data_IF_802311867142
#
_entry.id   IF_802311867142
#
_cell.length_a   1.000
_cell.length_b   1.000
_cell.length_c   1.000
_cell.angle_alpha   90.00
_cell.angle_beta   90.00
_cell.angle_gamma   90.00
#
_symmetry.space_group_name_H-M   'P 1'
#
loop_
_entity.id
_entity.type
_entity.pdbx_description
1 polymer ?
#
# COMPACT_ATOMS: atom_id res chain seq x y z
N UNK A 1 -37.74 -45.70 -28.99
CA UNK A 1 -38.87 -46.38 -29.30
C UNK A 1 -39.87 -46.59 -27.97
N UNK A 2 -40.84 -46.50 -27.74
CA UNK A 2 -42.02 -46.26 -27.00
C UNK A 2 -41.95 -46.65 -25.62
N UNK A 3 -42.90 -45.35 -24.59
CA UNK A 3 -43.15 -45.22 -23.59
C UNK A 3 -43.70 -46.43 -22.91
N UNK A 4 -43.48 -46.29 -21.22
CA UNK A 4 -44.48 -46.77 -20.60
C UNK A 4 -44.51 -45.87 -19.43
N UNK A 5 -45.43 -45.12 -19.37
CA UNK A 5 -45.69 -44.43 -18.03
C UNK A 5 -46.58 -45.27 -17.03
N UNK A 6 -47.54 -45.53 -15.90
CA UNK A 6 -47.44 -45.15 -14.59
C UNK A 6 -47.84 -45.61 -13.46
N UNK A 7 -47.74 -45.47 -12.16
CA UNK A 7 -48.72 -46.11 -11.10
C UNK A 7 -48.41 -45.35 -9.79
N UNK A 8 -49.41 -44.23 -9.24
CA UNK A 8 -49.93 -44.72 -8.76
C UNK A 8 -50.12 -44.72 -6.83
N UNK A 9 -50.13 -43.81 -5.95
CA UNK A 9 -51.30 -43.07 -5.67
C UNK A 9 -51.57 -43.44 -4.03
N UNK A 10 -51.64 -42.49 -3.17
CA UNK A 10 -51.95 -42.43 -2.17
C UNK A 10 -51.90 -43.33 -0.46
N UNK A 11 -51.87 -42.44 0.71
CA UNK A 11 -52.51 -42.35 1.18
C UNK A 11 -51.78 -41.67 2.76
N UNK A 12 -52.13 -40.57 3.08
CA UNK A 12 -52.88 -39.93 4.21
C UNK A 12 -52.13 -39.83 5.59
N UNK A 13 -52.05 -38.42 5.57
CA UNK A 13 -52.11 -37.95 6.99
C UNK A 13 -51.90 -38.28 8.41
N UNK A 14 -50.83 -37.87 9.02
CA UNK A 14 -50.65 -37.85 10.56
C UNK A 14 -50.53 -36.60 11.49
N UNK A 15 -51.13 -35.55 11.93
CA UNK A 15 -50.73 -34.24 12.50
C UNK A 15 -49.79 -34.47 13.70
N UNK A 16 -49.08 -33.78 13.60
CA UNK A 16 -48.12 -33.42 15.38
C UNK A 16 -47.64 -31.51 14.87
N UNK A 17 -48.72 -30.83 15.86
CA UNK A 17 -48.29 -29.47 16.21
C UNK A 17 -47.45 -28.89 16.42
N UNK A 18 -46.39 -28.14 16.14
CA UNK A 18 -45.50 -27.85 16.36
C UNK A 18 -45.40 -26.19 16.57
N UNK A 19 -45.97 -25.27 16.69
CA UNK A 19 -45.82 -23.72 16.81
C UNK A 19 -44.39 -23.87 17.87
N UNK A 20 -44.04 -22.53 16.83
CA UNK A 20 -43.14 -21.79 18.02
C UNK A 20 -41.96 -20.73 17.49
N UNK A 21 -42.14 -19.13 17.53
CA UNK A 21 -40.76 -18.28 16.95
C UNK A 21 -40.22 -18.19 16.47
N UNK A 22 -40.40 -17.52 15.23
CA UNK A 22 -39.44 -16.64 14.28
C UNK A 22 -38.31 -15.97 15.21
N UNK A 23 -37.23 -16.60 15.32
CA UNK A 23 -35.91 -15.70 16.13
C UNK A 23 -35.74 -14.49 15.18
N UNK A 24 -36.49 -13.87 14.90
CA UNK A 24 -35.23 -12.12 14.75
C UNK A 24 -34.20 -12.03 15.11
N UNK A 25 -33.45 -12.29 14.51
CA UNK A 25 -31.97 -11.84 14.76
C UNK A 25 -31.60 -10.52 14.72
N UNK A 26 -32.37 -9.33 15.06
CA UNK A 26 -31.93 -7.80 15.09
C UNK A 26 -30.24 -7.85 15.10
N UNK A 27 -29.61 -7.72 14.05
CA UNK A 27 -28.34 -7.76 14.33
C UNK A 27 -28.50 -5.97 14.58
N UNK A 28 -28.46 -5.91 15.91
CA UNK A 28 -27.86 -4.59 16.50
C UNK A 28 -26.75 -4.74 16.21
N UNK A 29 -26.14 -3.51 14.96
CA UNK A 29 -24.36 -2.91 14.63
C UNK A 29 -24.01 -2.53 16.05
N UNK A 30 -23.47 -3.18 17.01
CA UNK A 30 -22.67 -2.18 17.87
C UNK A 30 -21.73 -1.64 17.15
N UNK A 31 -21.77 -0.46 16.66
CA UNK A 31 -20.57 0.34 16.61
C UNK A 31 -19.76 0.34 18.27
N UNK A 32 -18.44 -0.87 17.75
CA UNK A 32 -17.53 -0.66 18.47
C UNK A 32 -17.25 1.15 18.63
N UNK A 33 -17.36 1.56 20.33
CA UNK A 33 -16.73 2.48 20.34
C UNK A 33 -15.39 2.30 19.99
N UNK A 34 -15.08 3.99 19.66
CA UNK A 34 -13.58 3.99 19.63
C UNK A 34 -12.69 3.58 20.81
N UNK A 35 -11.73 2.95 20.90
CA UNK A 35 -10.95 2.94 22.65
C UNK A 35 -11.08 4.58 22.89
N UNK A 36 -11.35 4.58 23.87
CA UNK A 36 -10.95 6.18 24.54
C UNK A 36 -10.04 6.05 24.97
N UNK A 37 -9.00 6.92 25.03
CA UNK A 37 -7.55 6.99 24.61
C UNK A 37 -7.29 6.75 25.89
N UNK A 38 -6.75 4.97 26.29
CA UNK A 38 -6.43 5.35 27.66
C UNK A 38 -5.71 5.70 27.95
N UNK A 39 -5.26 5.88 29.05
CA UNK A 39 -4.46 7.29 29.68
C UNK A 39 -3.67 6.71 30.21
N UNK A 40 -2.59 6.32 29.42
CA UNK A 40 -1.29 5.70 29.24
C UNK A 40 -0.44 6.76 29.45
N UNK A 41 0.15 6.50 30.74
CA UNK A 41 1.34 7.37 31.61
C UNK A 41 1.90 7.52 30.01
N UNK A 42 2.34 9.12 29.74
CA UNK A 42 3.09 9.98 28.43
C UNK A 42 4.39 9.36 28.85
N UNK A 43 5.30 8.35 27.89
CA UNK A 43 6.34 8.11 28.37
C UNK A 43 7.32 9.36 28.49
N UNK A 44 8.56 9.50 28.68
CA UNK A 44 9.73 10.13 28.59
C UNK A 44 9.95 11.11 27.36
N UNK A 45 9.85 12.27 26.85
CA UNK A 45 9.99 12.52 25.64
C UNK A 45 11.10 12.10 24.89
N UNK A 46 11.68 11.70 23.97
CA UNK A 46 12.58 11.31 22.92
C UNK A 46 13.00 12.40 21.90
N UNK A 47 14.11 12.01 21.51
CA UNK A 47 14.60 13.07 20.52
C UNK A 47 14.03 13.99 19.26
N UNK A 48 12.49 13.23 18.82
CA UNK A 48 11.74 13.92 18.21
C UNK A 48 10.93 14.63 18.45
N UNK A 49 10.99 15.12 20.17
CA UNK A 49 10.19 16.43 20.58
C UNK A 49 10.77 17.72 20.43
N UNK A 50 11.78 17.72 19.52
CA UNK A 50 12.52 18.53 19.40
C UNK A 50 12.00 18.92 17.36
N UNK A 51 11.24 17.89 17.15
CA UNK A 51 10.92 17.72 15.75
C UNK A 51 9.77 18.83 15.25
N UNK A 52 9.65 19.78 13.90
CA UNK A 52 8.67 20.19 13.72
C UNK A 52 7.57 19.44 12.62
N UNK A 53 8.00 18.21 12.54
CA UNK A 53 6.55 17.30 11.58
C UNK A 53 5.49 17.05 12.62
N UNK A 54 4.46 17.39 12.25
CA UNK A 54 3.12 16.95 13.15
C UNK A 54 3.23 15.37 13.30
N UNK A 55 3.82 14.32 12.49
CA UNK A 55 3.81 13.12 12.85
C UNK A 55 5.00 12.63 12.94
N UNK A 56 6.08 13.34 13.13
CA UNK A 56 6.83 13.05 13.91
C UNK A 56 7.19 13.11 15.58
N UNK A 57 6.29 14.48 15.63
CA UNK A 57 5.50 14.89 17.40
C UNK A 57 4.61 13.98 17.82
N UNK A 58 3.94 13.09 16.72
CA UNK A 58 2.82 12.37 17.47
C UNK A 58 3.82 10.62 17.81
N UNK A 59 5.17 10.54 17.89
CA UNK A 59 6.00 9.76 18.00
C UNK A 59 7.20 10.01 19.19
N UNK A 60 7.13 11.33 19.59
CA UNK A 60 8.02 11.68 20.76
C UNK A 60 7.74 11.33 22.06
N UNK A 61 6.69 10.34 22.18
CA UNK A 61 6.30 9.80 23.37
C UNK A 61 6.16 8.41 23.66
N UNK A 62 6.42 7.75 22.38
CA UNK A 62 6.62 5.96 22.09
C UNK A 62 7.82 5.62 23.45
N UNK A 63 7.96 4.53 23.38
CA UNK A 63 8.96 3.77 24.45
C UNK A 63 9.96 3.89 23.87
N UNK A 64 10.09 3.71 22.60
CA UNK A 64 10.98 3.50 21.46
C UNK A 64 11.84 4.81 21.66
N UNK A 65 12.89 4.93 21.93
CA UNK A 65 14.28 6.14 21.72
C UNK A 65 14.19 6.28 20.32
N UNK A 66 13.55 6.88 19.45
CA UNK A 66 13.72 7.36 18.43
C UNK A 66 14.23 8.84 17.93
N UNK A 67 15.59 8.41 17.27
CA UNK A 67 16.15 9.79 16.22
C UNK A 67 15.55 10.41 15.14
N UNK A 68 15.77 11.50 15.03
CA UNK A 68 15.17 12.19 13.47
C UNK A 68 16.37 11.60 12.57
N UNK A 69 16.34 11.75 11.37
CA UNK A 69 17.26 11.03 10.38
C UNK A 69 18.60 12.57 10.74
N UNK A 70 19.64 12.17 10.74
CA UNK A 70 21.06 13.01 10.83
C UNK A 70 21.79 12.95 11.39
N UNK A 71 22.91 13.82 11.57
CA UNK A 71 24.11 13.30 12.08
C UNK A 71 24.23 12.90 13.06
N UNK A 72 23.92 13.22 14.17
CA UNK A 72 23.37 12.53 15.35
C UNK A 72 23.64 10.98 15.31
N UNK A 73 22.50 10.37 14.68
CA UNK A 73 21.89 9.43 15.11
C UNK A 73 22.95 8.40 13.87
N UNK A 74 23.32 8.82 12.87
CA UNK A 74 24.44 8.16 12.02
C UNK A 74 25.85 8.31 12.49
N UNK A 75 26.05 8.92 13.66
CA UNK A 75 27.48 8.95 14.46
C UNK A 75 27.24 7.99 15.57
N UNK A 76 26.48 8.02 16.28
CA UNK A 76 25.45 7.04 17.33
C UNK A 76 26.08 5.69 16.47
N UNK A 77 25.53 5.39 15.63
CA UNK A 77 25.31 3.88 15.09
C UNK A 77 26.89 3.64 14.65
N UNK A 78 27.54 4.31 14.24
CA UNK A 78 28.82 4.47 13.66
C UNK A 78 29.68 3.60 15.08
N UNK A 79 29.85 4.88 15.90
CA UNK A 79 30.60 4.67 17.53
C UNK A 79 30.17 3.58 18.53
N UNK A 80 28.63 2.98 18.54
CA UNK A 80 27.91 1.24 18.72
C UNK A 80 28.14 0.76 18.23
N UNK A 81 28.29 0.91 16.89
CA UNK A 81 28.48 -0.68 15.91
C UNK A 81 27.00 -1.06 16.15
N UNK A 82 25.91 -0.59 15.60
CA UNK A 82 24.72 -1.09 16.19
C UNK A 82 24.06 -0.47 14.91
N UNK A 83 22.98 -2.13 14.11
CA UNK A 83 21.92 -1.82 13.36
C UNK A 83 21.38 -0.17 13.18
N UNK A 84 20.94 0.26 12.14
CA UNK A 84 20.15 1.04 12.64
C UNK A 84 18.76 0.73 11.78
N UNK A 85 17.73 0.70 12.56
CA UNK A 85 16.88 0.50 12.71
C UNK A 85 15.83 1.78 11.77
N UNK A 86 15.52 1.99 10.63
CA UNK A 86 14.94 3.09 9.82
C UNK A 86 13.35 2.87 9.63
N UNK A 87 12.22 4.07 10.57
CA UNK A 87 11.34 3.96 10.25
C UNK A 87 10.81 4.92 9.05
N UNK A 88 9.98 4.86 7.95
CA UNK A 88 9.79 5.81 7.80
C UNK A 88 8.15 5.87 7.41
N UNK A 89 7.31 6.86 7.11
CA UNK A 89 6.34 7.03 7.34
C UNK A 89 6.04 8.47 6.77
N UNK A 90 4.66 8.54 7.22
CA UNK A 90 3.96 9.94 6.86
C UNK A 90 2.19 10.17 7.57
N UNK A 91 1.74 11.11 7.92
CA UNK A 91 0.52 11.43 8.76
C UNK A 91 -0.89 10.98 8.39
N UNK A 92 -0.76 10.49 7.02
CA UNK A 92 -1.91 10.03 6.01
C UNK A 92 -1.97 8.57 6.29
N UNK A 93 -0.74 7.99 6.50
CA UNK A 93 -0.84 6.83 5.96
C UNK A 93 -1.29 5.51 7.40
N UNK A 94 -2.34 4.77 7.32
CA UNK A 94 -3.07 4.28 7.93
C UNK A 94 -1.88 2.92 8.70
N UNK A 95 -1.30 3.00 7.48
CA UNK A 95 -0.39 1.03 8.19
C UNK A 95 0.78 1.76 8.84
N UNK A 96 0.69 2.55 9.03
CA UNK A 96 2.10 3.77 9.69
C UNK A 96 1.68 3.67 11.17
N UNK A 97 0.50 4.05 11.37
CA UNK A 97 -0.84 4.10 12.65
C UNK A 97 -0.89 3.03 13.24
N UNK A 98 -1.40 1.52 12.13
CA UNK A 98 -1.55 0.38 13.08
C UNK A 98 0.42 0.06 13.59
N UNK A 99 1.63 0.01 13.09
CA UNK A 99 2.45 -0.17 13.46
C UNK A 99 2.86 0.60 14.62
N UNK A 100 2.54 1.87 14.45
CA UNK A 100 3.11 2.60 15.95
C UNK A 100 2.33 1.76 16.94
N UNK A 101 0.41 1.61 17.04
CA UNK A 101 0.34 1.33 18.07
C UNK A 101 0.26 -0.16 18.45
N UNK A 102 0.68 -1.23 17.47
CA UNK A 102 0.65 -2.53 17.97
C UNK A 102 2.43 -2.86 17.96
N UNK A 103 3.40 -2.14 17.30
CA UNK A 103 4.66 -1.99 17.47
C UNK A 103 5.62 -1.51 18.51
N UNK A 104 5.27 0.26 18.29
CA UNK A 104 6.03 1.04 18.29
C UNK A 104 5.51 1.80 19.96
N UNK A 105 4.72 1.02 20.42
CA UNK A 105 3.97 1.48 21.87
C UNK A 105 4.16 0.04 22.70
N UNK A 106 4.32 -0.87 21.91
CA UNK A 106 5.23 -2.41 23.00
C UNK A 106 6.44 -1.95 23.62
N UNK A 107 5.86 -2.50 25.04
CA UNK A 107 7.29 -2.43 26.05
C UNK A 107 8.37 -3.26 25.34
N UNK A 108 8.24 -4.81 25.25
CA UNK A 108 8.91 -5.51 25.40
C UNK A 108 9.84 -5.33 23.71
N UNK A 109 8.56 -4.53 22.49
CA UNK A 109 9.70 -4.39 21.37
C UNK A 109 10.24 -3.77 21.48
N UNK A 110 9.97 -2.22 22.20
CA UNK A 110 10.62 -0.97 23.05
C UNK A 110 11.78 -1.25 23.38
N UNK A 111 12.10 -1.90 24.51
CA UNK A 111 12.55 -2.45 25.14
C UNK A 111 14.03 -3.38 24.53
N UNK A 112 14.00 -4.33 23.49
CA UNK A 112 14.82 -4.63 22.81
C UNK A 112 15.32 -3.82 21.88
N UNK A 113 14.64 -2.61 21.17
CA UNK A 113 14.93 -2.10 19.77
C UNK A 113 16.06 -0.69 20.42
N UNK A 114 15.42 -0.57 22.01
CA UNK A 114 16.36 0.61 22.41
C UNK A 114 17.57 0.03 23.01
N UNK A 115 17.68 -1.43 23.15
CA UNK A 115 18.83 -2.34 23.62
C UNK A 115 20.11 -2.09 22.31
N UNK A 116 19.51 -3.22 21.61
CA UNK A 116 20.69 -2.95 20.26
C UNK A 116 20.41 -2.46 18.88
N UNK A 117 19.64 -1.80 18.58
CA UNK A 117 19.25 -0.73 17.54
C UNK A 117 19.69 0.79 17.44
N UNK A 118 19.71 1.36 16.67
CA UNK A 118 19.80 3.03 16.32
C UNK A 118 18.82 3.01 15.57
N UNK A 119 17.56 3.16 16.76
CA UNK A 119 16.07 3.88 15.69
C UNK A 119 15.85 5.01 15.46
N UNK A 120 15.46 5.05 14.15
CA UNK A 120 15.28 6.26 13.14
C UNK A 120 14.02 6.44 12.35
N UNK A 121 13.27 7.63 12.62
CA UNK A 121 12.13 7.98 12.20
C UNK A 121 12.24 8.91 11.44
N UNK A 122 11.45 9.22 9.91
CA UNK A 122 11.38 10.21 9.06
C UNK A 122 10.34 9.80 8.84
N UNK A 123 9.52 11.36 8.51
CA UNK A 123 8.44 11.90 8.09
C UNK A 123 9.06 12.03 6.51
N UNK A 124 8.07 11.22 5.64
CA UNK A 124 8.44 11.20 4.19
C UNK A 124 8.00 12.46 3.67
N UNK A 125 6.47 13.25 3.88
CA UNK A 125 6.47 14.26 3.76
C UNK A 125 7.92 15.40 3.85
N UNK A 126 8.70 15.53 4.87
CA UNK A 126 9.71 16.72 5.07
C UNK A 126 11.76 15.89 4.43
N UNK A 127 11.33 14.51 4.28
CA UNK A 127 12.60 13.93 3.70
C UNK A 127 12.17 12.80 2.36
N UNK A 128 11.54 13.21 1.39
CA UNK A 128 10.97 12.41 0.41
C UNK A 128 12.39 12.09 -0.69
N UNK A 129 13.72 12.54 -0.26
CA UNK A 129 14.86 11.82 -0.69
C UNK A 129 15.25 10.73 0.27
N UNK A 130 15.14 10.71 1.34
CA UNK A 130 15.61 9.24 1.99
C UNK A 130 14.51 8.66 1.56
N UNK A 131 13.45 9.06 1.50
CA UNK A 131 12.14 8.22 1.34
C UNK A 131 12.28 7.23 -0.01
N UNK A 132 12.58 7.91 -1.16
CA UNK A 132 12.95 7.37 -2.47
C UNK A 132 14.12 6.69 -2.36
N UNK A 133 15.34 6.95 -1.55
CA UNK A 133 16.32 5.84 -1.54
C UNK A 133 15.98 4.47 -0.95
N UNK A 134 15.56 4.54 0.42
CA UNK A 134 15.05 3.52 0.86
C UNK A 134 13.92 2.63 0.12
N UNK A 135 13.03 3.31 -0.08
CA UNK A 135 11.91 3.07 -1.19
C UNK A 135 12.63 1.75 -2.71
N UNK A 136 13.42 2.43 -3.02
CA UNK A 136 13.91 2.10 -4.35
C UNK A 136 14.78 0.53 -3.87
N UNK A 137 15.38 1.02 -2.45
CA UNK A 137 16.44 -0.22 -1.94
C UNK A 137 15.46 -1.39 -1.45
N UNK A 138 14.38 -1.52 -1.27
CA UNK A 138 13.58 -2.07 -0.07
C UNK A 138 12.82 -2.72 -1.82
N UNK A 139 12.33 -2.16 -2.68
CA UNK A 139 11.72 -2.65 -4.46
C UNK A 139 13.30 -3.30 -4.83
N UNK A 140 14.53 -2.99 -4.91
CA UNK A 140 15.50 -4.09 -5.09
C UNK A 140 15.25 -5.25 -4.44
N UNK A 141 15.12 -5.31 -2.83
CA UNK A 141 15.46 -6.62 -2.03
C UNK A 141 13.60 -7.58 -2.34
N UNK A 142 12.61 -7.10 -2.35
CA UNK A 142 11.40 -7.50 -2.56
C UNK A 142 10.57 -7.67 -3.37
N UNK A 143 10.95 -6.70 -4.69
CA UNK A 143 10.48 -7.01 -5.54
C UNK A 143 8.97 -5.91 -5.67
N UNK A 144 8.95 -5.10 -4.39
CA UNK A 144 7.46 -4.71 -3.77
C UNK A 144 7.92 -3.46 -2.85
N UNK A 145 7.12 -2.30 -2.48
CA UNK A 145 7.42 -1.38 -1.61
C UNK A 145 6.08 -0.47 -1.25
N UNK A 146 5.96 0.02 -0.24
CA UNK A 146 5.25 0.56 0.16
C UNK A 146 5.24 1.12 1.73
N UNK A 147 4.40 1.98 2.68
CA UNK A 147 4.57 2.24 3.39
C UNK A 147 3.75 1.41 4.50
N UNK A 148 3.71 1.79 6.14
CA UNK A 148 5.10 2.21 6.84
C UNK A 148 6.30 1.11 6.39
N UNK A 149 7.77 2.00 6.04
CA UNK A 149 8.88 1.22 5.21
C UNK A 149 9.72 1.03 6.39
N UNK A 150 10.10 -0.21 6.71
CA UNK A 150 10.81 -0.35 8.40
C UNK A 150 12.19 -1.05 7.41
N UNK A 151 13.33 -0.23 7.09
CA UNK A 151 14.62 -0.93 7.02
C UNK A 151 15.32 -0.85 7.80
N UNK A 152 16.60 -2.02 7.80
CA UNK A 152 17.78 -2.24 8.57
C UNK A 152 19.00 -1.79 8.05
N UNK A 153 19.54 -1.33 8.51
CA UNK A 153 20.79 -0.38 7.91
C UNK A 153 22.05 -1.03 8.84
N UNK A 154 23.02 -0.95 7.97
CA UNK A 154 24.66 -1.14 8.82
C UNK A 154 25.13 0.15 9.75
N UNK A 155 25.65 0.60 10.42
CA UNK A 155 25.89 1.58 10.95
C UNK A 155 26.20 3.00 9.86
N UNK A 156 26.67 2.22 8.51
CA UNK A 156 26.83 3.24 7.84
C UNK A 156 25.86 3.31 7.05
N UNK A 157 24.77 3.39 7.25
CA UNK A 157 23.70 3.45 6.53
C UNK A 157 23.36 2.78 5.30
N UNK A 158 24.37 1.70 5.02
CA UNK A 158 23.62 0.80 3.78
C UNK A 158 22.54 0.09 3.87
N UNK A 159 21.69 -0.58 3.12
CA UNK A 159 20.22 -1.45 3.97
C UNK A 159 20.97 -2.51 3.52
N UNK A 160 20.53 -3.82 4.18
CA UNK A 160 20.77 -5.07 3.80
C UNK A 160 19.01 -5.85 3.97
N UNK A 161 18.22 -4.88 4.83
CA UNK A 161 17.17 -6.21 4.73
C UNK A 161 16.21 -5.02 4.95
N UNK A 162 14.96 -5.04 4.16
CA UNK A 162 13.68 -4.00 4.29
C UNK A 162 12.65 -5.07 4.04
N UNK A 163 11.27 -4.28 4.48
CA UNK A 163 9.62 -4.34 3.92
C UNK A 163 9.26 -3.70 4.38
N UNK A 164 7.73 -3.64 4.28
CA UNK A 164 6.69 -2.71 4.54
C UNK A 164 6.18 -2.69 5.68
N UNK A 165 5.00 -3.18 6.21
CA UNK A 165 4.41 -3.65 7.49
C UNK A 165 4.78 -4.93 8.04
N UNK A 166 5.19 -4.78 9.62
CA UNK A 166 5.24 -6.27 9.95
C UNK A 166 4.25 -6.14 11.58
N UNK A 167 3.15 -7.19 11.23
CA UNK A 167 2.72 -7.77 12.72
C UNK A 167 3.35 -7.18 13.96
N UNK A 168 3.07 -7.15 14.79
CA UNK A 168 3.78 -7.28 16.16
C UNK A 168 4.22 -8.31 16.84
N UNK A 169 3.68 -9.77 16.80
CA UNK A 169 4.04 -10.75 17.01
C UNK A 169 3.60 -11.74 15.99
N UNK A 170 4.18 -13.08 15.80
CA UNK A 170 3.67 -14.20 14.78
C UNK A 170 2.53 -14.74 15.05
N UNK A 171 2.27 -14.51 13.88
CA UNK A 171 0.51 -15.30 13.60
C UNK A 171 -0.19 -14.30 14.03
N UNK A 172 -0.17 -12.91 14.06
CA UNK A 172 -1.26 -11.94 14.23
C UNK A 172 -1.39 -11.45 13.24
N UNK A 173 -0.80 -11.93 11.92
CA UNK A 173 -1.25 -12.14 10.41
C UNK A 173 -1.49 -13.37 10.07
N UNK A 174 -2.16 -14.05 9.05
CA UNK A 174 -1.71 -15.35 8.74
C UNK A 174 -0.56 -15.33 7.64
N UNK A 175 1.13 -16.33 8.02
CA UNK A 175 1.78 -16.28 7.05
C UNK A 175 2.61 -15.22 7.10
N UNK A 176 3.09 -14.50 7.96
CA UNK A 176 3.58 -13.23 8.10
C UNK A 176 4.53 -13.17 9.62
N UNK A 177 5.75 -13.15 9.91
CA UNK A 177 6.83 -13.34 10.72
C UNK A 177 6.14 -11.73 11.67
N UNK A 178 6.52 -11.83 12.80
CA UNK A 178 5.96 -10.95 13.74
C UNK A 178 7.30 -10.28 13.91
N UNK A 179 7.29 -8.99 14.35
CA UNK A 179 8.29 -7.92 14.27
C UNK A 179 9.11 -8.15 15.44
N UNK A 180 8.93 -8.30 16.36
CA UNK A 180 9.66 -8.93 17.35
C UNK A 180 10.66 -9.93 17.12
N UNK A 181 10.17 -10.78 16.41
CA UNK A 181 11.07 -12.18 15.93
C UNK A 181 11.64 -11.64 15.30
N UNK A 182 11.59 -10.66 13.83
CA UNK A 182 12.52 -10.15 12.80
C UNK A 182 13.18 -9.36 13.53
N UNK A 183 13.05 -8.62 14.50
CA UNK A 183 14.20 -7.87 15.38
C UNK A 183 15.38 -8.75 16.14
N UNK A 184 14.64 -9.28 17.11
CA UNK A 184 15.42 -10.51 17.42
C UNK A 184 16.78 -11.29 16.46
N UNK A 185 15.79 -12.11 15.79
CA UNK A 185 16.87 -12.48 14.19
C UNK A 185 17.80 -11.52 13.81
N UNK A 186 17.53 -10.69 13.26
CA UNK A 186 18.69 -9.68 13.14
C UNK A 186 19.79 -9.00 14.40
N UNK A 187 19.42 -8.81 15.14
CA UNK A 187 20.55 -8.58 16.54
C UNK A 187 21.20 -9.59 16.27
N UNK A 188 20.59 -11.09 16.04
CA UNK A 188 21.37 -12.09 16.49
C UNK A 188 22.46 -12.73 15.67
N UNK A 189 21.87 -12.73 14.17
CA UNK A 189 22.73 -12.26 12.54
C UNK A 189 24.17 -11.17 12.50
N UNK A 190 23.84 -9.94 13.58
CA UNK A 190 24.85 -8.79 13.46
C UNK A 190 25.48 -9.29 15.07
N UNK A 191 25.50 -9.88 16.00
CA UNK A 191 26.44 -10.42 16.72
C UNK A 191 27.27 -11.80 15.99
N UNK A 192 26.77 -12.93 15.51
CA UNK A 192 26.89 -14.14 14.59
C UNK A 192 27.86 -14.06 13.33
N UNK A 193 27.27 -12.87 12.85
CA UNK A 193 28.01 -12.84 11.20
C UNK A 193 27.86 -11.29 10.45
N UNK A 194 28.29 -10.25 11.27
CA UNK A 194 28.56 -8.82 10.66
C UNK A 194 28.72 -8.59 9.32
N UNK A 195 29.91 -9.19 8.56
CA UNK A 195 30.49 -9.10 7.85
C UNK A 195 29.68 -9.42 6.66
N UNK A 196 29.01 -10.65 6.65
CA UNK A 196 27.58 -11.64 5.91
C UNK A 196 26.84 -10.11 5.75
N UNK A 197 26.39 -9.27 6.62
CA UNK A 197 25.76 -8.49 6.78
C UNK A 197 26.08 -7.27 5.94
N UNK A 198 27.46 -6.90 6.04
CA UNK A 198 27.90 -5.82 5.30
C UNK A 198 28.21 -6.15 3.85
N UNK A 199 28.38 -7.81 3.58
CA UNK A 199 28.70 -7.73 1.90
C UNK A 199 27.76 -7.99 1.80
N UNK A 200 25.86 -8.20 2.72
CA UNK A 200 25.23 -8.16 1.52
C UNK A 200 24.15 -6.36 1.59
N UNK A 201 24.87 -6.00 2.17
CA UNK A 201 25.05 -4.57 2.02
C UNK A 201 25.26 -3.43 1.07
N UNK A 202 26.51 -4.15 1.47
CA UNK A 202 27.29 -3.35 -0.29
C UNK A 202 26.29 -4.04 -1.51
N UNK A 203 26.52 -5.06 -1.68
CA UNK A 203 25.41 -5.13 -3.10
C UNK A 203 24.14 -4.87 -2.72
N UNK A 204 23.69 -4.44 -1.89
CA UNK A 204 22.16 -3.53 -2.21
C UNK A 204 22.55 -2.16 -2.76
N UNK A 205 23.51 -1.82 -2.04
CA UNK A 205 23.86 -0.25 -2.17
C UNK A 205 24.61 -0.35 -3.82
N UNK A 206 25.46 -1.02 -4.31
CA UNK A 206 25.95 -1.18 -5.47
C UNK A 206 24.58 -0.95 -6.45
N UNK A 207 23.80 -2.05 -6.29
CA UNK A 207 22.44 -2.05 -7.11
C UNK A 207 21.69 -1.07 -7.14
N UNK A 208 21.69 -0.61 -6.07
CA UNK A 208 20.88 0.96 -5.93
C UNK A 208 21.84 1.89 -6.22
N UNK A 209 22.68 2.37 -6.49
CA UNK A 209 23.35 3.29 -7.37
C UNK A 209 23.32 2.68 -8.76
N UNK A 210 23.63 1.42 -9.42
CA UNK A 210 23.10 1.26 -10.43
C UNK A 210 22.17 1.49 -11.14
N UNK A 211 20.98 1.46 -10.34
CA UNK A 211 19.37 1.92 -10.51
C UNK A 211 19.47 3.49 -10.76
N UNK A 212 19.88 4.17 -9.81
CA UNK A 212 19.61 5.89 -9.57
C UNK A 212 20.18 6.21 -10.79
N UNK A 213 22.03 5.60 -11.21
CA UNK A 213 22.42 6.22 -12.18
C UNK A 213 21.71 5.90 -13.43
N UNK A 214 20.97 4.43 -13.77
CA UNK A 214 20.20 4.40 -14.75
C UNK A 214 18.77 5.74 -15.46
N UNK A 215 18.35 6.40 -13.42
CA UNK A 215 17.08 7.48 -13.83
C UNK A 215 17.26 8.90 -13.85
N UNK A 216 19.00 8.80 -13.71
CA UNK A 216 19.41 10.38 -14.76
C UNK A 216 19.09 10.16 -16.03
N UNK A 217 18.64 11.48 -16.57
CA UNK A 217 18.61 12.08 -17.24
C UNK A 217 18.61 10.90 -18.96
N UNK A 218 18.42 10.02 -19.32
CA UNK A 218 19.21 9.24 -20.62
C UNK A 218 19.09 10.84 -21.41
N UNK A 219 19.23 11.03 -22.82
CA UNK A 219 18.68 11.95 -23.22
C UNK A 219 17.69 11.37 -23.99
N UNK A 220 16.76 12.48 -23.86
CA UNK A 220 15.25 12.31 -24.17
C UNK A 220 14.81 11.68 -25.43
N UNK A 221 14.29 10.10 -25.00
CA UNK A 221 14.46 9.22 -26.40
C UNK A 221 12.66 9.94 -26.81
N UNK A 222 12.96 10.57 -28.30
CA UNK A 222 11.74 11.01 -29.09
C UNK A 222 10.59 10.32 -28.62
N UNK A 223 9.45 11.21 -27.75
CA UNK A 223 8.10 10.54 -27.85
C UNK A 223 7.81 10.24 -29.24
N UNK A 224 8.06 9.18 -30.24
CA UNK A 224 7.39 8.88 -31.13
C UNK A 224 6.23 8.06 -31.04
N UNK A 225 5.44 7.91 -32.23
CA UNK A 225 4.51 7.27 -32.66
C UNK A 225 4.36 5.88 -32.20
N UNK A 226 5.81 4.98 -32.48
CA UNK A 226 6.03 3.64 -32.21
C UNK A 226 6.01 3.43 -30.65
N UNK A 227 6.47 4.31 -29.82
CA UNK A 227 6.30 4.71 -28.69
C UNK A 227 4.74 4.74 -28.13
N UNK A 228 3.96 5.32 -28.43
CA UNK A 228 2.72 5.77 -28.08
C UNK A 228 1.87 4.31 -28.67
N UNK A 229 2.36 3.90 -29.31
CA UNK A 229 1.04 2.81 -29.96
C UNK A 229 1.86 1.64 -29.04
N UNK A 230 2.80 1.63 -28.86
CA UNK A 230 3.37 0.11 -27.29
C UNK A 230 2.62 0.77 -26.12
N UNK A 231 2.42 1.79 -25.91
CA UNK A 231 1.86 2.23 -24.79
C UNK A 231 0.21 2.31 -24.49
N UNK A 232 -0.43 2.06 -25.91
CA UNK A 232 -1.89 1.92 -25.88
C UNK A 232 -1.64 0.42 -26.04
N UNK A 233 -1.22 -0.76 -26.54
CA UNK A 233 -1.21 -1.90 -27.13
C UNK A 233 -1.43 -2.38 -25.07
N UNK A 234 0.24 -2.01 -24.31
CA UNK A 234 0.25 -2.45 -22.85
C UNK A 234 -1.06 -1.63 -22.47
N UNK A 235 -1.51 -0.85 -22.17
CA UNK A 235 -2.85 -0.70 -21.67
C UNK A 235 -4.05 -1.67 -22.13
N UNK A 236 -3.69 -1.91 -23.55
CA UNK A 236 -5.32 -2.98 -23.80
C UNK A 236 -4.75 -4.29 -23.28
N UNK A 237 -3.84 -4.85 -23.11
CA UNK A 237 -3.66 -6.11 -22.55
C UNK A 237 -4.15 -5.91 -20.94
N UNK A 238 -3.64 -4.77 -20.34
CA UNK A 238 -4.02 -4.63 -18.91
C UNK A 238 -5.47 -3.62 -18.36
N UNK A 239 -6.12 -4.33 -19.85
CA UNK A 239 -8.13 -3.65 -19.84
C UNK A 239 -8.81 -4.46 -18.78
N UNK A 240 -9.82 -4.33 -18.21
CA UNK A 240 -10.86 -5.02 -17.90
C UNK A 240 -11.90 -4.60 -18.82
N UNK A 241 -12.19 -5.84 -20.01
CA UNK A 241 -13.39 -5.72 -20.79
C UNK A 241 -14.80 -5.22 -19.97
N UNK A 242 -15.03 -5.85 -18.87
CA UNK A 242 -15.89 -5.77 -18.36
C UNK A 242 -16.50 -4.77 -17.84
N UNK A 243 -15.48 -4.29 -16.78
CA UNK A 243 -15.52 -3.68 -15.74
C UNK A 243 -14.65 -2.29 -15.63
N UNK A 244 -14.01 -1.70 -17.03
CA UNK A 244 -13.32 -0.79 -16.92
C UNK A 244 -11.94 -0.81 -16.22
N UNK A 245 -10.50 0.13 -16.44
CA UNK A 245 -9.77 0.15 -15.67
C UNK A 245 -8.63 -0.71 -15.98
N UNK A 246 -7.61 -0.70 -15.59
CA UNK A 246 -6.30 -0.98 -16.16
C UNK A 246 -5.86 -1.89 -14.88
N UNK A 247 -4.79 -2.86 -15.40
CA UNK A 247 -4.19 -3.79 -14.60
C UNK A 247 -4.59 -5.12 -14.04
N UNK A 248 -5.10 -5.23 -14.93
CA UNK A 248 -6.32 -6.93 -14.92
C UNK A 248 -5.67 -7.91 -15.56
N UNK A 249 -5.30 -8.98 -14.71
CA UNK A 249 -5.12 -10.33 -15.33
C UNK A 249 -5.45 -11.42 -14.92
N UNK A 250 -5.65 -12.58 -16.09
CA UNK A 250 -6.56 -13.38 -15.41
C UNK A 250 -5.85 -14.26 -14.45
N UNK A 251 -4.48 -14.22 -14.08
CA UNK A 251 -3.93 -14.69 -12.89
C UNK A 251 -4.47 -13.93 -11.42
N UNK A 252 -4.62 -12.90 -11.59
CA UNK A 252 -5.41 -12.03 -10.24
C UNK A 252 -6.17 -11.42 -10.53
N UNK A 253 -7.76 -11.62 -10.96
CA UNK A 253 -8.68 -10.66 -11.40
C UNK A 253 -9.47 -10.40 -10.14
N UNK A 254 -8.23 -10.08 -9.01
CA UNK A 254 -9.48 -9.73 -7.73
C UNK A 254 -8.84 -8.52 -7.23
N UNK A 255 -7.72 -8.00 -7.90
CA UNK A 255 -6.77 -6.66 -7.62
C UNK A 255 -7.83 -6.23 -7.16
N UNK A 256 -7.35 -4.86 -6.36
CA UNK A 256 -7.72 -3.36 -6.09
C UNK A 256 -7.29 -3.00 -7.17
N UNK A 257 -7.87 -1.81 -7.49
CA UNK A 257 -8.71 -1.07 -8.94
C UNK A 257 -8.29 0.51 -8.54
N UNK A 258 -7.32 0.84 -9.54
CA UNK A 258 -7.10 2.47 -9.35
C UNK A 258 -7.66 3.36 -10.15
N UNK A 259 -8.71 4.78 -10.49
CA UNK A 259 -8.14 5.50 -11.11
C UNK A 259 -7.92 5.53 -12.47
N UNK A 260 -6.22 5.74 -12.15
CA UNK A 260 -5.08 5.84 -13.20
C UNK A 260 -5.06 7.16 -13.67
N UNK A 261 -5.71 8.56 -13.43
CA UNK A 261 -6.09 9.87 -14.52
C UNK A 261 -5.34 9.88 -15.29
N UNK A 262 -3.57 10.27 -15.71
CA UNK A 262 -2.76 9.63 -16.27
C UNK A 262 -2.99 8.88 -17.72
N UNK A 263 -4.07 7.34 -17.16
CA UNK A 263 -4.19 7.21 -18.33
C UNK A 263 -4.81 6.96 -19.30
N UNK A 264 -6.03 7.39 -18.42
CA UNK A 264 -7.36 8.35 -18.99
C UNK A 264 -7.20 9.70 -19.56
N UNK A 265 -5.97 10.09 -19.34
CA UNK A 265 -5.88 11.64 -20.58
C UNK A 265 -4.99 11.20 -21.35
N UNK A 266 -4.20 9.92 -21.19
CA UNK A 266 -3.42 9.47 -22.78
C UNK A 266 -4.55 8.98 -23.25
N UNK A 267 -5.57 8.48 -22.91
CA UNK A 267 -6.30 7.71 -23.91
C UNK A 267 -7.22 9.09 -24.81
N UNK A 268 -7.64 9.81 -24.00
CA UNK A 268 -8.41 10.93 -24.60
C UNK A 268 -7.37 11.41 -25.28
N UNK A 269 -6.12 11.67 -25.60
CA UNK A 269 -4.88 12.64 -26.86
C UNK A 269 -5.43 11.25 -27.91
N UNK A 270 -4.91 10.34 -27.41
CA UNK A 270 -4.67 9.19 -28.63
C UNK A 270 -6.36 8.97 -28.99
N UNK A 271 -7.77 8.65 -28.48
CA UNK A 271 -9.03 9.06 -29.28
C UNK A 271 -9.42 10.41 -30.76
N UNK A 272 -8.72 11.24 -29.71
CA UNK A 272 -8.84 12.46 -30.52
C UNK A 272 -7.75 12.69 -31.66
N UNK A 273 -6.43 12.05 -31.50
CA UNK A 273 -5.59 12.00 -32.65
C UNK A 273 -5.73 11.25 -33.97
N UNK A 274 -6.18 12.15 -34.99
CA UNK A 274 -6.65 12.07 -36.71
C UNK A 274 -5.58 11.43 -37.41
N UNK A 275 -4.23 11.14 -36.74
CA UNK A 275 -3.32 10.66 -37.49
C UNK A 275 -3.13 9.32 -37.16
N UNK A 276 -4.04 8.50 -36.23
CA UNK A 276 -3.80 7.60 -36.61
C UNK A 276 -5.43 6.98 -37.10
N UNK A 277 -5.62 5.41 -37.81
CA UNK A 277 -6.81 4.95 -38.10
C UNK A 277 -7.16 4.55 -37.10
N UNK A 278 -8.60 4.55 -37.56
CA UNK A 278 -9.80 4.38 -37.10
C UNK A 278 -9.73 3.40 -35.66
N UNK A 279 -9.31 2.59 -35.94
CA UNK A 279 -9.66 1.09 -35.29
C UNK A 279 -8.27 1.20 -33.67
N UNK A 280 -7.51 2.37 -33.99
CA UNK A 280 -6.64 2.52 -32.81
C UNK A 280 -7.65 3.49 -31.72
N UNK A 281 -8.03 4.91 -32.65
CA UNK A 281 -8.98 5.74 -32.18
C UNK A 281 -9.69 5.16 -31.42
N UNK A 282 -10.97 3.97 -31.90
CA UNK A 282 -12.12 3.41 -31.22
C UNK A 282 -11.62 2.35 -30.14
N UNK A 283 -10.35 2.35 -30.14
CA UNK A 283 -10.00 1.04 -29.05
C UNK A 283 -10.07 2.01 -28.25
N UNK A 284 -8.64 3.63 -27.97
CA UNK A 284 -8.37 4.25 -26.90
C UNK A 284 -10.11 4.59 -26.54
N UNK A 285 -10.96 4.78 -27.19
CA UNK A 285 -11.79 5.88 -26.83
C UNK A 285 -13.03 4.78 -26.08
N UNK A 286 -12.73 3.22 -26.43
CA UNK A 286 -13.26 2.59 -26.08
C UNK A 286 -13.19 1.79 -24.16
N UNK A 287 -11.73 1.64 -23.95
CA UNK A 287 -11.15 1.53 -22.92
C UNK A 287 -10.94 2.81 -21.83
N UNK A 288 -11.62 4.52 -22.45
CA UNK A 288 -11.55 5.49 -22.13
C UNK A 288 -12.82 5.38 -20.98
N UNK A 289 -14.11 5.28 -21.93
CA UNK A 289 -15.18 5.82 -21.94
C UNK A 289 -15.67 4.46 -20.93
N UNK A 290 -15.72 3.16 -21.12
CA UNK A 290 -15.69 2.46 -20.24
C UNK A 290 -15.55 2.57 -18.91
N UNK A 291 -14.11 2.96 -18.65
CA UNK A 291 -13.68 3.40 -17.63
C UNK A 291 -14.70 4.35 -16.35
N UNK A 292 -14.53 5.42 -17.45
CA UNK A 292 -15.15 6.45 -16.62
C UNK A 292 -16.53 6.25 -16.51
N UNK A 293 -17.32 5.06 -17.16
CA UNK A 293 -18.37 5.01 -16.83
C UNK A 293 -19.01 4.15 -15.47
N UNK A 294 -17.80 3.16 -15.60
CA UNK A 294 -18.29 1.91 -14.63
C UNK A 294 -17.57 2.56 -13.19
N UNK A 295 -16.19 3.92 -13.32
CA UNK A 295 -15.95 4.77 -11.93
C UNK A 295 -17.09 5.39 -11.36
N UNK A 296 -17.48 5.83 -12.54
CA UNK A 296 -19.04 6.99 -12.03
C UNK A 296 -20.09 6.10 -11.87
N UNK A 297 -20.27 4.80 -12.02
CA UNK A 297 -21.47 3.85 -11.71
C UNK A 297 -21.06 3.27 -10.17
N UNK A 298 -20.00 2.90 -10.20
CA UNK A 298 -19.25 2.48 -8.96
C UNK A 298 -19.78 2.86 -7.77
N UNK A 299 -19.30 2.42 -6.46
CA UNK A 299 -18.85 2.81 -5.25
C UNK A 299 -17.65 3.31 -4.89
N UNK A 300 -17.16 3.50 -5.60
CA UNK A 300 -15.37 4.38 -5.72
C UNK A 300 -16.04 6.03 -6.65
N UNK A 301 -17.22 6.30 -7.05
CA UNK A 301 -18.12 7.30 -6.90
C UNK A 301 -19.05 7.52 -5.80
N UNK A 302 -18.40 9.07 -4.66
CA UNK A 302 -19.12 9.33 -3.49
C UNK A 302 -20.37 10.09 -4.14
N UNK A 303 -21.46 9.62 -4.34
CA UNK A 303 -22.36 9.70 -4.64
C UNK A 303 -23.11 10.31 -4.11
N UNK A 304 -22.70 10.31 -2.61
CA UNK A 304 -23.42 11.30 -1.24
C UNK A 304 -22.86 12.75 -1.18
N UNK A 305 -21.43 12.82 -1.08
CA UNK A 305 -20.32 13.93 -0.48
C UNK A 305 -19.56 14.20 -1.81
N UNK A 306 -19.44 13.59 -3.08
CA UNK A 306 -19.13 14.18 -4.59
C UNK A 306 -18.02 13.70 -4.42
N UNK A 307 -17.12 13.44 -5.94
CA UNK A 307 -15.83 12.90 -6.34
C UNK A 307 -15.60 11.28 -6.13
N UNK A 308 -14.58 11.43 -5.91
CA UNK A 308 -13.87 9.79 -6.10
C UNK A 308 -12.97 9.51 -5.01
N UNK A 309 -13.03 8.04 -4.58
CA UNK A 309 -12.03 7.68 -3.01
C UNK A 309 -11.14 7.17 -4.20
N UNK A 310 -10.02 6.79 -3.62
CA UNK A 310 -8.51 6.56 -3.95
C UNK A 310 -8.02 5.40 -4.81
N UNK A 311 -8.96 4.71 -4.56
CA UNK A 311 -8.86 3.47 -5.03
C UNK A 311 -9.89 2.33 -4.24
N UNK A 312 -10.74 1.11 -5.56
CA UNK A 312 -11.22 0.24 -5.12
C UNK A 312 -10.92 -0.90 -4.76
N UNK A 313 -11.03 -1.46 -3.06
CA UNK A 313 -10.52 -2.57 -2.85
C UNK A 313 -10.91 -3.89 -3.99
N UNK A 314 -12.02 -3.98 -4.01
CA UNK A 314 -12.12 -4.77 -5.41
C UNK A 314 -12.65 -4.32 -6.93
N UNK A 315 -12.52 -5.05 -8.09
CA UNK A 315 -12.22 -5.31 -9.38
C UNK A 315 -13.72 -4.62 -10.05
N UNK A 316 -14.44 -4.65 -8.98
CA UNK A 316 -15.98 -4.00 -9.65
C UNK A 316 -16.23 -2.53 -9.30
N UNK A 317 -15.25 -1.79 -9.17
CA UNK A 317 -15.61 -0.36 -7.96
C UNK A 317 -16.38 -0.30 -6.97
N UNK A 318 -16.60 -1.56 -6.21
CA UNK A 318 -17.80 -1.21 -5.97
C UNK A 318 -17.28 -0.61 -4.30
N UNK A 319 -16.19 -1.13 -3.35
CA UNK A 319 -16.23 -1.14 -2.02
C UNK A 319 -14.73 -0.42 -2.05
N UNK A 320 -14.78 1.24 -1.69
CA UNK A 320 -14.20 2.27 -1.67
C UNK A 320 -13.17 1.72 -0.40
N UNK A 321 -11.56 2.52 -0.96
CA UNK A 321 -11.14 2.76 0.49
C UNK A 321 -11.00 4.14 0.71
N UNK A 322 -11.82 4.77 1.64
CA UNK A 322 -12.74 5.74 1.83
C UNK A 322 -11.75 7.43 2.10
N UNK A 323 -10.43 6.95 1.59
CA UNK A 323 -9.68 7.97 1.59
C UNK A 323 -9.93 8.81 -0.04
N UNK A 324 -10.14 10.22 0.17
CA UNK A 324 -9.98 10.98 -1.08
C UNK A 324 -9.12 12.01 -1.35
N UNK A 325 -8.21 11.64 -2.54
CA UNK A 325 -7.06 12.06 -2.46
C UNK A 325 -7.32 14.01 -3.51
N UNK A 326 -7.09 14.93 -3.38
CA UNK A 326 -6.93 16.60 -4.28
C UNK A 326 -6.61 15.96 -5.69
N UNK A 327 -5.09 15.47 -5.33
CA UNK A 327 -4.89 15.47 -6.89
C UNK A 327 -5.11 14.25 -7.97
N UNK A 328 -5.73 13.25 -6.99
CA UNK A 328 -6.99 12.14 -7.86
C UNK A 328 -7.92 12.76 -8.60
N UNK A 329 -8.79 13.31 -7.59
CA UNK A 329 -9.92 14.32 -8.15
C UNK A 329 -10.18 15.15 -8.98
N UNK A 330 -8.95 15.89 -8.75
CA UNK A 330 -8.84 17.26 -9.69
C UNK A 330 -8.29 16.74 -11.23
N UNK A 331 -7.46 15.68 -11.03
CA UNK A 331 -7.03 14.92 -12.65
C UNK A 331 -8.22 14.77 -13.02
N UNK A 332 -9.21 13.75 -12.56
CA UNK A 332 -10.57 13.24 -12.80
C UNK A 332 -11.34 14.28 -13.34
N UNK A 333 -11.32 15.52 -12.35
CA UNK A 333 -12.72 16.30 -13.06
C UNK A 333 -11.84 16.86 -14.38
N UNK A 334 -10.86 17.24 -14.48
CA UNK A 334 -10.15 17.12 -16.17
C UNK A 334 -10.83 15.87 -17.09
N UNK A 335 -10.16 14.89 -16.92
CA UNK A 335 -10.59 13.77 -17.61
C UNK A 335 -11.81 13.86 -17.95
N UNK A 336 -13.23 13.80 -17.11
CA UNK A 336 -14.71 13.99 -17.28
C UNK A 336 -14.90 14.88 -18.08
N UNK A 337 -14.21 16.02 -17.93
CA UNK A 337 -14.79 16.82 -18.71
C UNK A 337 -14.23 17.06 -20.15
N UNK A 338 -12.75 16.64 -20.43
CA UNK A 338 -12.30 16.48 -21.79
C UNK A 338 -12.96 15.59 -22.06
N UNK A 339 -13.47 14.10 -21.84
CA UNK A 339 -14.03 13.06 -22.76
C UNK A 339 -14.92 12.96 -23.08
N UNK A 340 -15.93 14.40 -21.97
CA UNK A 340 -17.49 14.31 -22.96
C UNK A 340 -17.37 15.70 -23.38
N UNK A 341 -16.53 16.42 -23.37
CA UNK A 341 -16.34 17.42 -24.21
C UNK A 341 -16.44 17.94 -25.71
#
# INVERSE_FOLDING_TARGET
>A
MCRLSPLGSRFSRALITQCVSLMLWSATMAFADEPVASNREKHPANKLAGETSPYLLMHAHNPVQWYPWGEEALTKARRENKVIFLSIGYSSCHWCHVMERESFLDEEIAALLNEHFVCIKVDREERPDVDSLYMTAVQLINQRGGWPLSVFLTPDAKPFFGATYFPARDNDRPGVTGFLTIVRRIHELWGESPEKLREDADRVAAALKTELEGRRPQALKPLDRTFLNRVQEELAEQFDEDFGGFGYSVANPQRPKFPEPSNLLFLIHRARDQQLDDDARQQARHMLVRTLHQMAWGGIHDHVGGGFHRYSVDRYWRIPHFEKMLYDNGQLATAYAEAFA
#
